data_IF_118428501589
#
_entry.id   IF_118428501589
#
_cell.length_a   1.000
_cell.length_b   1.000
_cell.length_c   1.000
_cell.angle_alpha   90.00
_cell.angle_beta   90.00
_cell.angle_gamma   90.00
#
_symmetry.space_group_name_H-M   'P 1'
#
loop_
_entity.id
_entity.type
_entity.pdbx_description
1 polymer ?
#
# COMPACT_ATOMS: atom_id res chain seq x y z
N UNK A 1 13.81 -72.04 35.96
CA UNK A 1 13.97 -70.45 35.97
C UNK A 1 14.31 -69.67 35.10
N UNK A 2 13.14 -69.44 34.14
CA UNK A 2 12.99 -68.13 33.08
C UNK A 2 14.28 -67.69 33.00
N UNK A 3 14.96 -66.53 31.92
CA UNK A 3 15.78 -66.18 31.77
C UNK A 3 14.91 -64.29 31.92
N UNK A 4 15.66 -63.42 32.42
CA UNK A 4 15.31 -62.10 32.23
C UNK A 4 15.56 -61.94 30.76
N UNK A 5 14.05 -61.02 30.17
CA UNK A 5 14.52 -60.73 28.96
C UNK A 5 14.89 -59.14 29.08
N UNK A 6 15.91 -58.77 28.49
CA UNK A 6 16.68 -57.22 28.81
C UNK A 6 16.11 -56.31 28.30
N UNK A 7 15.57 -55.08 29.23
CA UNK A 7 15.08 -54.27 28.68
C UNK A 7 16.09 -53.28 27.72
N UNK A 8 14.94 -53.08 27.07
CA UNK A 8 16.00 -51.84 26.13
C UNK A 8 16.13 -50.55 26.70
N UNK A 9 16.93 -49.98 26.45
CA UNK A 9 17.38 -48.83 27.28
C UNK A 9 16.74 -47.70 26.56
N UNK A 10 15.76 -46.44 27.30
CA UNK A 10 14.90 -45.71 26.30
C UNK A 10 15.88 -44.73 26.10
N UNK A 11 17.32 -44.90 26.30
CA UNK A 11 17.97 -43.82 25.59
C UNK A 11 18.49 -43.91 24.26
N UNK A 12 18.20 -44.77 23.57
CA UNK A 12 18.56 -45.35 22.18
C UNK A 12 17.29 -44.67 21.56
N UNK A 13 16.10 -44.67 21.92
CA UNK A 13 14.58 -43.87 21.71
C UNK A 13 15.17 -42.71 21.32
N UNK A 14 15.84 -42.20 22.33
CA UNK A 14 15.82 -40.25 21.93
C UNK A 14 16.68 -39.94 21.14
N UNK A 15 17.34 -40.96 20.85
CA UNK A 15 18.75 -40.54 19.66
C UNK A 15 18.48 -40.34 18.27
N UNK A 16 17.19 -41.91 18.54
CA UNK A 16 16.96 -41.76 17.13
C UNK A 16 15.44 -40.46 16.70
N UNK A 17 15.10 -39.45 17.07
CA UNK A 17 14.34 -38.84 17.29
C UNK A 17 14.72 -37.41 17.32
N UNK A 18 16.33 -37.32 16.02
CA UNK A 18 16.85 -36.05 16.61
C UNK A 18 16.97 -35.74 14.72
N UNK A 19 15.56 -34.81 14.33
CA UNK A 19 15.81 -33.90 13.27
C UNK A 19 16.57 -33.28 13.06
N UNK A 20 17.81 -33.92 12.27
CA UNK A 20 19.07 -32.83 11.70
C UNK A 20 18.65 -32.21 10.82
N UNK A 21 18.89 -31.02 10.20
CA UNK A 21 18.58 -30.44 9.28
C UNK A 21 20.18 -30.64 8.40
N UNK A 22 20.25 -30.95 7.08
CA UNK A 22 21.50 -31.45 6.60
C UNK A 22 22.08 -29.71 6.53
N UNK A 23 23.59 -29.63 6.50
CA UNK A 23 23.99 -28.29 6.28
C UNK A 23 24.06 -27.38 4.82
N UNK A 24 23.71 -28.34 3.97
CA UNK A 24 23.20 -28.10 2.83
C UNK A 24 22.30 -27.22 2.52
N UNK A 25 20.90 -27.46 3.21
CA UNK A 25 19.86 -26.80 3.07
C UNK A 25 20.03 -25.53 3.85
N UNK A 26 21.00 -25.30 4.73
CA UNK A 26 21.83 -23.97 5.10
C UNK A 26 21.99 -23.02 4.33
N UNK A 27 22.95 -24.02 3.48
CA UNK A 27 24.08 -23.27 2.28
C UNK A 27 22.93 -22.90 0.98
N UNK A 28 22.20 -23.63 0.73
CA UNK A 28 20.95 -23.11 -0.10
C UNK A 28 20.14 -21.82 0.05
N UNK A 29 19.80 -22.28 1.28
CA UNK A 29 19.19 -20.63 1.79
C UNK A 29 19.53 -19.44 1.57
N UNK A 30 20.63 -19.74 2.52
CA UNK A 30 21.87 -18.69 2.10
C UNK A 30 21.94 -18.08 0.88
N UNK A 31 22.04 -19.15 -0.13
CA UNK A 31 22.46 -18.06 -1.56
C UNK A 31 21.15 -17.91 -2.02
N UNK A 32 20.02 -18.49 -1.62
CA UNK A 32 18.53 -18.04 -2.03
C UNK A 32 18.14 -16.51 -1.50
N UNK A 33 18.31 -16.16 -0.36
CA UNK A 33 18.92 -14.83 0.25
C UNK A 33 19.26 -14.12 -0.49
N UNK A 34 20.89 -13.67 -0.36
CA UNK A 34 21.18 -13.36 -1.12
C UNK A 34 21.17 -13.01 -2.41
N UNK A 35 20.82 -14.37 -3.30
CA UNK A 35 20.00 -14.17 -4.53
C UNK A 35 18.69 -12.83 -4.91
N UNK A 36 17.68 -13.12 -3.64
CA UNK A 36 16.78 -12.67 -4.02
C UNK A 36 17.55 -10.69 -3.16
N UNK A 37 18.24 -10.81 -2.14
CA UNK A 37 18.88 -9.62 -2.50
C UNK A 37 19.32 -8.29 -3.32
N UNK A 38 19.86 -9.73 -4.16
CA UNK A 38 20.61 -9.21 -5.40
C UNK A 38 20.22 -8.35 -6.28
N UNK A 39 18.94 -9.70 -6.50
CA UNK A 39 17.95 -9.35 -7.71
C UNK A 39 17.05 -7.64 -7.03
N UNK A 40 16.82 -7.75 -5.80
CA UNK A 40 15.98 -6.14 -5.59
C UNK A 40 17.22 -5.25 -5.11
N UNK A 41 18.64 -5.14 -5.10
CA UNK A 41 19.19 -4.10 -5.04
C UNK A 41 19.44 -3.95 -6.81
N UNK A 42 19.62 -4.67 -7.81
CA UNK A 42 19.53 -4.89 -9.32
C UNK A 42 18.46 -3.88 -9.56
N UNK A 43 16.98 -4.28 -8.96
CA UNK A 43 15.68 -3.37 -9.49
C UNK A 43 15.66 -2.11 -8.93
N UNK A 44 16.12 -1.63 -8.29
CA UNK A 44 16.06 -0.35 -7.26
C UNK A 44 17.36 -0.05 -7.85
N UNK A 45 18.37 -0.24 -8.16
CA UNK A 45 19.32 1.09 -9.21
C UNK A 45 18.67 1.17 -10.42
N UNK A 46 17.54 0.51 -10.88
CA UNK A 46 16.63 0.92 -12.12
C UNK A 46 15.91 2.19 -11.64
N UNK A 47 15.63 2.29 -10.64
CA UNK A 47 14.17 3.43 -10.49
C UNK A 47 14.37 4.75 -10.24
N UNK A 48 13.23 5.35 -10.49
CA UNK A 48 14.14 6.89 -9.86
C UNK A 48 14.13 7.05 -8.72
N UNK A 49 15.21 7.93 -8.62
CA UNK A 49 16.00 8.60 -7.27
C UNK A 49 14.78 8.93 -6.57
N UNK A 50 14.50 8.58 -5.44
CA UNK A 50 13.43 8.83 -4.36
C UNK A 50 13.65 9.83 -4.07
N UNK A 51 12.68 11.18 -3.94
CA UNK A 51 13.37 12.76 -3.50
C UNK A 51 12.58 12.72 -2.41
N UNK A 52 13.15 13.68 -1.45
CA UNK A 52 12.74 14.16 -0.38
C UNK A 52 12.58 15.45 -0.21
N UNK A 53 11.37 16.39 0.78
CA UNK A 53 11.18 17.22 0.64
C UNK A 53 11.64 19.16 0.63
N UNK A 54 12.86 18.75 1.21
CA UNK A 54 14.25 19.45 1.08
C UNK A 54 14.46 20.02 -0.75
N UNK A 55 14.65 18.08 -0.95
CA UNK A 55 14.81 18.29 -2.34
C UNK A 55 13.69 19.44 -3.40
N UNK A 56 12.59 19.46 -3.17
CA UNK A 56 11.29 20.50 -3.80
C UNK A 56 11.57 21.27 -4.69
N UNK A 57 12.28 22.33 -4.02
CA UNK A 57 13.05 23.63 -4.33
C UNK A 57 13.79 23.83 -5.52
N UNK A 58 14.51 22.23 -5.65
CA UNK A 58 15.33 21.91 -7.14
C UNK A 58 14.29 21.35 -8.41
N UNK A 59 13.24 20.57 -7.94
CA UNK A 59 12.65 19.75 -8.48
C UNK A 59 11.00 19.97 -8.45
N UNK A 60 10.79 20.82 -8.84
CA UNK A 60 9.34 21.59 -8.75
C UNK A 60 8.04 21.04 -8.96
N UNK A 61 8.35 20.31 -10.15
CA UNK A 61 7.27 19.07 -10.93
C UNK A 61 7.88 17.64 -10.59
N UNK A 62 8.29 17.33 -9.87
CA UNK A 62 8.80 16.35 -9.75
C UNK A 62 8.42 15.47 -8.60
N UNK A 63 7.87 14.10 -8.40
CA UNK A 63 7.21 13.37 -7.05
C UNK A 63 8.34 13.95 -6.31
N UNK A 64 7.33 14.18 -4.70
CA UNK A 64 8.27 14.03 -3.36
C UNK A 64 7.84 12.79 -2.40
N UNK A 65 8.54 11.59 -3.05
CA UNK A 65 8.41 10.20 -2.17
C UNK A 65 8.52 10.69 -0.59
N UNK A 66 9.20 11.32 0.07
CA UNK A 66 9.13 11.15 1.18
C UNK A 66 7.81 12.06 2.20
N UNK A 67 6.66 12.55 1.24
CA UNK A 67 5.65 13.20 1.36
C UNK A 67 4.31 12.42 1.47
N UNK A 68 4.34 11.65 0.40
CA UNK A 68 3.66 10.72 0.00
C UNK A 68 3.52 9.64 1.06
N UNK A 69 4.90 9.38 1.46
CA UNK A 69 5.12 8.12 2.95
C UNK A 69 4.20 8.59 4.10
N UNK A 70 4.76 10.28 3.89
CA UNK A 70 4.30 10.38 5.96
C UNK A 70 2.95 10.65 5.16
N UNK A 71 2.11 11.11 4.28
CA UNK A 71 0.85 10.78 3.75
C UNK A 71 0.29 9.29 4.08
N UNK A 72 0.79 8.12 4.12
CA UNK A 72 0.66 6.76 3.99
C UNK A 72 0.78 6.56 5.33
N UNK A 73 1.40 7.11 6.66
CA UNK A 73 1.99 7.10 8.04
C UNK A 73 0.23 7.49 8.32
N UNK A 74 -0.06 8.45 7.91
CA UNK A 74 -1.53 9.65 8.47
C UNK A 74 -2.53 8.39 8.28
N UNK A 75 -2.43 8.10 6.86
CA UNK A 75 -3.84 7.15 6.88
C UNK A 75 -4.26 5.68 7.48
N UNK A 76 -2.70 5.27 7.97
CA UNK A 76 -2.77 4.23 9.00
C UNK A 76 -3.27 4.27 10.25
N UNK A 77 -2.70 5.51 10.54
CA UNK A 77 -2.95 5.67 11.83
C UNK A 77 -4.64 6.03 12.25
N UNK A 78 -5.25 6.93 11.36
CA UNK A 78 -6.43 7.03 11.33
C UNK A 78 -7.80 6.38 10.85
N UNK A 79 -9.10 6.61 11.85
CA UNK A 79 -9.85 5.80 11.73
C UNK A 79 -11.00 6.52 11.14
N UNK A 80 -10.82 7.69 10.60
CA UNK A 80 -11.83 8.20 10.00
C UNK A 80 -10.99 8.68 8.41
N UNK A 81 -11.01 8.04 7.42
CA UNK A 81 -10.55 8.08 6.22
C UNK A 81 -10.99 9.78 5.31
N UNK A 82 -12.29 9.74 5.10
CA UNK A 82 -12.62 10.86 4.45
C UNK A 82 -12.29 12.46 4.97
N UNK A 83 -12.36 12.88 6.19
CA UNK A 83 -12.09 13.47 6.97
C UNK A 83 -10.34 13.77 6.44
N UNK A 84 -9.46 12.88 6.27
CA UNK A 84 -8.25 13.40 6.27
C UNK A 84 -8.05 13.91 4.82
N UNK A 85 -9.00 12.96 4.02
CA UNK A 85 -8.58 13.20 2.42
C UNK A 85 -9.22 14.04 2.02
N UNK A 86 -10.19 15.17 2.63
CA UNK A 86 -10.88 16.66 2.71
C UNK A 86 -9.81 17.37 3.32
N UNK A 87 -9.10 17.41 4.28
CA UNK A 87 -8.13 18.11 4.81
C UNK A 87 -6.85 18.18 3.85
N UNK A 88 -6.37 16.81 3.65
CA UNK A 88 -5.29 17.04 2.22
C UNK A 88 -5.32 17.60 1.10
N UNK A 89 -6.37 17.44 0.90
CA UNK A 89 -7.12 18.28 -0.35
C UNK A 89 -7.32 19.95 -0.67
N UNK A 90 -8.40 20.30 0.81
CA UNK A 90 -8.19 21.69 1.00
C UNK A 90 -7.09 22.15 1.20
N UNK A 91 -5.64 21.77 1.69
CA UNK A 91 -4.01 22.24 2.09
C UNK A 91 -4.04 22.41 0.74
N UNK A 92 -3.63 21.62 -0.36
CA UNK A 92 -3.35 21.57 -1.71
C UNK A 92 -3.79 22.54 -2.87
N UNK A 93 -5.77 22.66 -2.15
CA UNK A 93 -6.22 23.76 -2.92
C UNK A 93 -5.51 25.06 -2.81
N UNK A 94 -5.45 25.23 -1.23
CA UNK A 94 -4.88 26.42 -0.92
C UNK A 94 -3.08 26.67 -1.55
N UNK A 95 -2.66 26.07 -2.09
CA UNK A 95 -1.46 26.02 -2.85
C UNK A 95 -1.29 25.98 -3.98
N UNK A 96 -2.05 25.85 -4.80
CA UNK A 96 -2.67 25.53 -6.07
C UNK A 96 -2.32 26.77 -6.87
N UNK A 97 -1.65 26.67 -7.78
CA UNK A 97 -1.39 27.58 -8.79
C UNK A 97 -2.94 28.33 -9.11
N UNK A 98 -2.68 29.67 -9.33
CA UNK A 98 -4.75 30.35 -9.61
C UNK A 98 -4.93 30.00 -11.32
N UNK A 99 -4.20 29.35 -12.10
CA UNK A 99 -4.61 28.79 -13.53
C UNK A 99 -5.08 27.59 -13.69
N UNK A 100 -5.23 26.70 -12.41
CA UNK A 100 -6.03 25.55 -12.13
C UNK A 100 -6.93 25.34 -11.09
N UNK A 101 -7.66 24.75 -11.64
CA UNK A 101 -9.27 24.80 -10.53
C UNK A 101 -9.56 23.78 -10.21
N UNK A 102 -9.09 23.47 -8.63
CA UNK A 102 -9.77 21.98 -8.32
C UNK A 102 -11.10 22.07 -7.83
N UNK A 103 -11.96 21.02 -7.97
CA UNK A 103 -13.62 21.03 -7.69
C UNK A 103 -13.22 19.41 -6.74
N UNK A 104 -13.83 19.73 -5.78
CA UNK A 104 -14.44 18.38 -4.96
C UNK A 104 -15.63 18.12 -4.65
N UNK A 105 -16.40 16.39 -4.84
CA UNK A 105 -17.38 16.52 -4.56
C UNK A 105 -17.21 15.27 -3.70
N UNK A 106 -18.01 15.45 -2.48
CA UNK A 106 -18.02 13.93 -1.85
C UNK A 106 -19.85 13.28 -1.81
N UNK A 107 -19.65 11.92 -2.33
CA UNK A 107 -21.03 11.49 -2.09
C UNK A 107 -20.98 10.59 -1.62
N UNK A 108 -22.23 10.33 -1.13
CA UNK A 108 -22.76 9.30 0.29
C UNK A 108 -23.91 8.37 -0.33
N UNK A 109 -23.80 6.84 -1.03
CA UNK A 109 -24.35 6.26 -1.99
C UNK A 109 -24.91 4.98 -0.71
N UNK A 110 -25.86 4.45 -1.52
CA UNK A 110 -26.21 2.97 -0.90
C UNK A 110 -26.75 2.54 -2.11
N UNK A 111 -27.02 1.52 -2.36
CA UNK A 111 -27.65 0.61 -3.21
C UNK A 111 -27.28 -0.76 -3.71
N UNK A 112 -27.93 -1.46 -4.38
CA UNK A 112 -27.13 -3.20 -4.65
C UNK A 112 -27.32 -3.28 -6.25
N UNK A 113 -26.44 -4.26 -6.51
CA UNK A 113 -26.37 -4.62 -7.86
C UNK A 113 -26.50 -6.38 -8.20
N UNK A 114 -26.89 -6.96 -9.09
CA UNK A 114 -26.67 -8.17 -9.11
C UNK A 114 -24.93 -8.91 -10.23
N UNK A 115 -24.54 -9.61 -9.17
CA UNK A 115 -23.05 -10.11 -9.66
C UNK A 115 -23.05 -10.82 -10.47
N UNK A 116 -24.11 -11.70 -10.49
CA UNK A 116 -24.33 -12.87 -11.24
C UNK A 116 -25.69 -13.28 -11.34
N UNK A 117 -26.35 -14.45 -11.63
CA UNK A 117 -27.20 -15.27 -11.72
C UNK A 117 -27.83 -15.77 -10.55
N UNK A 118 -27.94 -15.42 -9.23
CA UNK A 118 -28.20 -15.64 -7.57
C UNK A 118 -27.72 -14.68 -6.89
N UNK A 119 -26.45 -13.66 -7.21
CA UNK A 119 -25.83 -13.15 -6.28
C UNK A 119 -26.13 -11.62 -5.95
N UNK A 120 -26.49 -10.64 -5.13
CA UNK A 120 -26.33 -9.61 -5.06
C UNK A 120 -25.87 -8.58 -3.79
N UNK A 121 -24.98 -7.99 -4.58
CA UNK A 121 -23.77 -6.93 -3.84
C UNK A 121 -24.92 -5.80 -3.32
N UNK A 122 -24.90 -5.49 -1.72
CA UNK A 122 -25.62 -4.24 -1.70
C UNK A 122 -24.93 -3.63 -0.66
N UNK A 123 -24.23 -2.19 -0.82
CA UNK A 123 -23.57 -1.58 0.13
C UNK A 123 -24.55 -0.30 0.57
N UNK A 124 -23.92 0.11 1.72
CA UNK A 124 -24.72 1.30 2.61
C UNK A 124 -23.93 2.31 2.95
N UNK A 125 -24.05 3.19 2.66
CA UNK A 125 -23.21 4.83 2.89
C UNK A 125 -21.82 4.53 2.63
N UNK A 126 -21.74 3.77 1.25
CA UNK A 126 -20.07 4.43 0.83
C UNK A 126 -20.19 5.74 0.55
N UNK A 127 -18.77 6.05 0.74
CA UNK A 127 -18.37 7.31 0.85
C UNK A 127 -17.88 7.45 -0.97
N UNK A 128 -17.65 8.30 -1.33
CA UNK A 128 -16.85 8.59 -2.83
C UNK A 128 -16.07 10.14 -2.58
N UNK A 129 -14.87 10.21 -2.68
CA UNK A 129 -14.34 11.73 -2.65
C UNK A 129 -13.72 11.97 -4.22
N UNK A 130 -14.38 12.63 -4.71
CA UNK A 130 -14.38 12.82 -6.31
C UNK A 130 -13.36 14.70 -6.32
N UNK A 131 -12.35 14.14 -6.89
CA UNK A 131 -11.73 15.65 -7.07
C UNK A 131 -11.32 15.41 -8.41
N UNK A 132 -11.52 16.82 -8.70
CA UNK A 132 -11.39 17.26 -10.78
C UNK A 132 -10.24 18.26 -10.69
N UNK A 133 -9.42 17.93 -10.76
CA UNK A 133 -8.28 19.31 -11.83
C UNK A 133 -8.34 19.93 -12.97
N UNK A 134 -8.73 21.21 -13.30
CA UNK A 134 -8.81 21.24 -14.64
C UNK A 134 -7.84 23.07 -15.15
N UNK A 135 -7.71 23.47 -16.17
CA UNK A 135 -7.61 25.03 -16.02
C UNK A 135 -8.90 25.47 -16.74
N UNK A 136 -8.45 27.39 -17.04
CA UNK A 136 -10.35 27.50 -17.40
C UNK A 136 -10.19 27.46 -19.10
N UNK A 137 -9.24 26.97 -19.30
CA UNK A 137 -9.39 25.90 -21.01
C UNK A 137 -9.82 24.44 -20.86
N UNK A 138 -11.28 24.57 -21.05
CA UNK A 138 -12.06 23.29 -21.13
C UNK A 138 -11.26 22.55 -22.24
N UNK A 139 -10.72 21.47 -21.65
CA UNK A 139 -10.41 20.04 -22.51
C UNK A 139 -11.49 19.32 -22.92
N UNK A 140 -11.05 18.08 -23.97
CA UNK A 140 -12.40 17.54 -24.60
C UNK A 140 -11.94 16.17 -24.17
N UNK A 141 -11.02 16.30 -23.46
CA UNK A 141 -9.97 14.79 -23.15
C UNK A 141 -9.60 15.04 -21.32
N UNK A 142 -10.40 13.91 -21.08
CA UNK A 142 -10.16 13.93 -18.91
C UNK A 142 -9.40 12.41 -19.19
N UNK A 143 -8.34 12.45 -18.32
CA UNK A 143 -8.35 11.42 -17.70
C UNK A 143 -8.63 11.08 -16.20
N UNK A 144 -9.38 9.66 -15.43
CA UNK A 144 -9.70 9.19 -14.33
C UNK A 144 -8.40 8.70 -13.76
N UNK A 145 -8.37 8.91 -12.47
CA UNK A 145 -6.79 8.08 -11.37
C UNK A 145 -8.04 7.51 -10.86
N UNK A 146 -7.91 6.54 -10.29
CA UNK A 146 -8.66 6.04 -8.96
C UNK A 146 -7.84 5.24 -8.17
N UNK A 147 -8.57 5.01 -6.64
CA UNK A 147 -7.98 4.06 -5.78
C UNK A 147 -9.05 4.34 -4.71
N UNK A 148 -8.88 2.48 -4.26
CA UNK A 148 -10.06 2.58 -3.33
C UNK A 148 -9.07 3.22 -1.46
N UNK A 149 -10.11 3.86 -0.76
CA UNK A 149 -9.45 4.27 0.66
C UNK A 149 -10.03 3.44 1.79
N UNK A 150 -10.76 2.41 1.96
CA UNK A 150 -11.41 1.83 2.72
C UNK A 150 -10.49 0.45 2.90
N UNK A 151 -10.41 -0.22 3.85
CA UNK A 151 -9.68 -1.20 4.76
C UNK A 151 -9.93 -2.26 5.08
N UNK A 152 -9.68 -3.60 4.99
CA UNK A 152 -9.89 -4.81 6.02
C UNK A 152 -10.55 -4.15 7.39
N UNK A 153 -11.11 -4.51 7.53
CA UNK A 153 -11.60 -4.58 9.41
C UNK A 153 -10.56 -4.27 10.51
N UNK A 154 -10.25 -3.55 10.99
CA UNK A 154 -9.23 -3.94 12.29
C UNK A 154 -7.65 -3.87 11.54
N UNK A 155 -7.47 -3.04 10.39
CA UNK A 155 -6.16 -3.38 9.75
C UNK A 155 -5.78 -2.01 8.85
N UNK A 156 -4.50 -1.31 9.06
CA UNK A 156 -4.23 0.03 9.03
C UNK A 156 -4.50 0.12 7.38
N UNK A 157 -4.08 -0.66 6.04
CA UNK A 157 -4.76 -0.33 5.21
C UNK A 157 -3.06 0.13 4.55
N UNK A 158 -2.16 -0.19 4.79
CA UNK A 158 -1.03 1.05 4.62
C UNK A 158 -0.81 0.14 2.82
N UNK A 159 -0.43 -0.75 2.67
CA UNK A 159 -0.20 -1.27 1.43
C UNK A 159 -1.44 -1.46 0.50
N UNK A 160 -2.74 -1.45 0.70
CA UNK A 160 -3.77 -2.31 0.28
C UNK A 160 -4.94 -1.02 1.21
N UNK A 161 -5.26 0.15 0.66
CA UNK A 161 -4.63 1.02 -0.44
C UNK A 161 -4.32 2.02 -0.17
N UNK A 162 -3.54 2.86 1.19
CA UNK A 162 -3.49 3.91 1.22
C UNK A 162 -2.33 4.34 0.57
N UNK A 163 -1.59 3.35 0.44
CA UNK A 163 -0.42 3.69 -0.56
C UNK A 163 -0.64 4.49 -1.70
N UNK A 164 -1.49 4.04 -2.73
CA UNK A 164 -2.26 4.96 -3.46
C UNK A 164 -2.79 5.94 -3.49
N UNK A 165 -3.73 6.20 -2.45
CA UNK A 165 -4.26 7.45 -2.14
C UNK A 165 -3.34 8.46 -2.09
N UNK A 166 -2.57 8.28 -1.09
CA UNK A 166 -0.76 8.97 -1.02
C UNK A 166 -0.24 9.52 -1.99
N UNK A 167 -0.21 8.67 -3.23
CA UNK A 167 0.30 8.36 -4.37
C UNK A 167 -0.69 9.79 -4.95
N UNK A 168 -1.69 9.68 -5.04
CA UNK A 168 -2.98 10.24 -6.11
C UNK A 168 -2.62 12.04 -5.15
N UNK A 169 -2.65 12.10 -3.92
CA UNK A 169 -2.57 13.07 -3.68
C UNK A 169 -1.33 14.04 -3.44
N UNK A 170 -0.06 13.23 -3.84
CA UNK A 170 1.26 13.91 -4.20
C UNK A 170 1.07 14.45 -5.87
N UNK A 171 0.74 13.68 -7.01
CA UNK A 171 0.46 14.19 -7.77
C UNK A 171 -0.64 15.27 -8.20
N UNK A 172 -1.60 15.56 -7.67
CA UNK A 172 -2.95 16.21 -7.16
C UNK A 172 -1.88 17.97 -7.23
N UNK A 173 -0.81 17.62 -6.07
CA UNK A 173 -0.06 18.82 -5.36
C UNK A 173 0.66 19.34 -6.57
N UNK A 174 1.57 18.14 -7.40
CA UNK A 174 2.44 18.49 -8.45
C UNK A 174 1.75 19.13 -9.84
N UNK A 175 0.58 18.91 -10.17
CA UNK A 175 -0.32 19.01 -11.01
C UNK A 175 -0.94 20.48 -11.15
N UNK A 176 -1.17 20.80 -9.16
CA UNK A 176 -1.92 21.62 -9.71
C UNK A 176 -1.70 23.07 -8.68
#
# INVERSE_FOLDING_TARGET
>A
KPAMQGGADPSEDYAASRHTVPPIIAVILIIFIFSLYGMVYLIDGVLPTALNILDEKNHLAAFIAERAQQDVKEFAEIVVAVDLLQQKIADIQKNANSVHKIEVDVQVVSGSYMIDLGSVLAYDKVQNVIVKLHSSNNSRNSLLINAHFDTVPGTPGASDNAVNCAVMLEILRKLS
#
